data_IF_200205728062
#
_entry.id   IF_200205728062
#
_cell.length_a   1.000
_cell.length_b   1.000
_cell.length_c   1.000
_cell.angle_alpha   90.00
_cell.angle_beta   90.00
_cell.angle_gamma   90.00
#
_symmetry.space_group_name_H-M   'P 1'
#
loop_
_entity.id
_entity.type
_entity.pdbx_description
1 polymer ?
#
# COMPACT_ATOMS: atom_id res chain seq x y z
N UNK A 1 4.09 14.27 20.53
CA UNK A 1 3.02 13.29 19.62
C UNK A 1 1.56 13.12 19.30
N UNK A 2 1.73 14.26 18.48
CA UNK A 2 -0.07 14.16 18.26
C UNK A 2 -0.26 12.67 17.36
N UNK A 3 -0.88 11.88 18.31
CA UNK A 3 -1.64 10.52 18.22
C UNK A 3 -2.38 10.67 17.33
N UNK A 4 -2.57 9.86 15.90
CA UNK A 4 -3.59 9.68 15.50
C UNK A 4 -4.93 8.65 16.18
N UNK A 5 -4.68 8.52 17.54
CA UNK A 5 -5.48 7.92 18.33
C UNK A 5 -7.22 8.20 18.34
N UNK A 6 -7.32 9.68 18.02
CA UNK A 6 -8.54 10.32 18.20
C UNK A 6 -8.93 11.17 19.36
N UNK A 7 -9.27 12.39 19.73
CA UNK A 7 -9.30 12.88 20.89
C UNK A 7 -10.61 12.54 21.54
N UNK A 8 -11.17 12.43 22.32
CA UNK A 8 -12.37 11.91 23.31
C UNK A 8 -13.86 13.18 22.83
N UNK A 9 -13.41 14.10 22.04
CA UNK A 9 -14.93 15.19 21.26
C UNK A 9 -14.53 13.85 19.97
N UNK A 10 -13.55 13.87 19.66
CA UNK A 10 -13.36 13.14 17.98
C UNK A 10 -14.47 11.82 18.21
N UNK A 11 -13.51 11.01 19.46
CA UNK A 11 -14.56 9.92 19.89
C UNK A 11 -15.82 10.05 19.72
N UNK A 12 -15.91 10.80 20.56
CA UNK A 12 -17.69 11.21 20.67
C UNK A 12 -18.47 11.77 19.78
N UNK A 13 -18.10 12.29 18.68
CA UNK A 13 -18.25 12.66 17.37
C UNK A 13 -18.55 11.63 16.65
N UNK A 14 -17.80 10.56 16.77
CA UNK A 14 -17.66 9.12 15.46
C UNK A 14 -18.96 8.83 16.44
N UNK A 15 -19.21 8.29 16.78
CA UNK A 15 -20.12 7.80 17.91
C UNK A 15 -21.30 8.09 17.44
N UNK A 16 -21.93 9.54 17.81
CA UNK A 16 -23.17 10.02 17.69
C UNK A 16 -22.36 10.86 16.63
N UNK A 17 -23.81 10.61 15.61
CA UNK A 17 -23.61 11.97 14.60
C UNK A 17 -24.58 13.51 15.24
N UNK A 18 -23.67 14.22 14.35
CA UNK A 18 -24.28 15.43 14.74
C UNK A 18 -25.42 15.98 14.69
N UNK A 19 -26.55 14.86 14.08
CA UNK A 19 -27.60 15.20 13.23
C UNK A 19 -28.64 15.11 14.66
N UNK A 20 -29.54 15.97 15.14
CA UNK A 20 -30.48 15.64 15.85
C UNK A 20 -31.82 14.76 15.60
N UNK A 21 -31.83 13.79 16.38
CA UNK A 21 -33.01 12.46 16.82
C UNK A 21 -33.97 13.30 16.02
N UNK A 22 -34.89 14.57 16.07
CA UNK A 22 -35.93 14.96 16.26
C UNK A 22 -36.28 15.13 14.47
N UNK A 23 -35.00 15.18 13.36
CA UNK A 23 -34.85 15.13 12.10
C UNK A 23 -35.87 13.96 11.29
N UNK A 24 -36.60 13.80 12.08
CA UNK A 24 -37.54 12.34 11.22
C UNK A 24 -37.70 12.27 9.47
N UNK A 25 -37.98 13.48 9.53
CA UNK A 25 -38.47 13.37 7.74
C UNK A 25 -37.03 14.28 6.84
N UNK A 26 -35.92 14.38 6.73
CA UNK A 26 -35.00 14.85 6.01
C UNK A 26 -33.85 14.18 5.51
N UNK A 27 -33.18 13.99 4.28
CA UNK A 27 -32.91 12.73 3.97
C UNK A 27 -31.28 13.18 4.54
N UNK A 28 -30.65 11.98 4.61
CA UNK A 28 -29.46 11.79 5.29
C UNK A 28 -28.00 12.95 4.45
N UNK A 29 -28.48 13.14 3.43
CA UNK A 29 -27.26 14.28 2.51
C UNK A 29 -27.47 15.67 2.96
N UNK A 30 -27.07 16.45 4.40
CA UNK A 30 -27.82 17.93 4.50
C UNK A 30 -26.42 19.16 4.21
N UNK A 31 -25.23 18.84 4.50
CA UNK A 31 -23.94 19.66 4.22
C UNK A 31 -23.88 20.03 2.56
N UNK A 32 -23.98 21.89 2.35
CA UNK A 32 -23.62 21.78 1.03
C UNK A 32 -22.40 20.98 0.60
N UNK A 33 -21.20 20.67 1.04
CA UNK A 33 -20.01 20.02 1.40
C UNK A 33 -20.15 18.84 1.52
N UNK A 34 -18.51 18.44 0.98
CA UNK A 34 -18.60 16.87 0.92
C UNK A 34 -16.93 16.50 1.71
N UNK A 35 -16.66 16.21 2.58
CA UNK A 35 -15.55 16.02 3.23
C UNK A 35 -14.93 14.98 2.70
N UNK A 36 -13.50 15.07 2.29
CA UNK A 36 -12.95 13.87 1.67
C UNK A 36 -11.54 13.39 2.32
N UNK A 37 -11.41 12.08 2.41
CA UNK A 37 -9.92 11.72 3.27
C UNK A 37 -9.81 10.98 1.96
N UNK A 38 -8.46 11.86 1.91
CA UNK A 38 -7.37 10.93 0.38
C UNK A 38 -6.45 9.69 1.19
N UNK A 39 -6.46 8.44 0.56
CA UNK A 39 -5.49 7.26 0.66
C UNK A 39 -4.68 7.08 -0.21
N UNK A 40 -4.39 6.10 -0.34
CA UNK A 40 -3.26 5.73 -1.43
C UNK A 40 -3.10 4.14 -1.32
N UNK A 41 -3.18 3.64 -2.66
CA UNK A 41 -2.57 2.80 -3.02
C UNK A 41 -1.37 2.19 -2.48
N UNK A 42 -1.00 0.88 -2.17
CA UNK A 42 -0.41 0.46 -1.54
C UNK A 42 -0.21 -1.08 -1.51
N UNK A 43 1.43 -1.73 -1.12
CA UNK A 43 1.17 -3.76 -1.33
C UNK A 43 0.86 -3.58 -0.14
N UNK A 44 0.14 -4.23 0.12
CA UNK A 44 -0.34 -5.16 1.62
C UNK A 44 0.72 -6.34 2.41
N UNK A 45 0.54 -6.64 3.31
CA UNK A 45 1.85 -6.86 4.19
C UNK A 45 2.61 -8.15 3.45
N UNK A 46 4.31 -8.28 4.02
CA UNK A 46 5.08 -8.41 2.74
C UNK A 46 5.09 -9.98 3.34
N UNK A 47 5.87 -11.42 2.80
CA UNK A 47 6.02 -12.45 3.19
C UNK A 47 7.23 -12.02 4.56
N UNK A 48 7.69 -11.03 4.62
CA UNK A 48 8.76 -10.59 5.77
C UNK A 48 8.07 -9.82 7.10
N UNK A 49 6.76 -9.57 6.60
CA UNK A 49 6.14 -9.07 8.02
C UNK A 49 5.96 -10.27 9.05
N UNK A 50 5.66 -9.19 10.70
CA UNK A 50 5.63 -10.19 11.50
C UNK A 50 4.46 -11.04 11.77
N UNK A 51 3.33 -10.62 10.86
CA UNK A 51 2.26 -11.37 10.76
C UNK A 51 1.40 -11.30 9.07
N UNK A 52 2.38 -11.84 8.16
CA UNK A 52 2.67 -11.66 6.88
C UNK A 52 1.19 -12.74 6.34
N UNK A 53 0.06 -13.30 6.89
CA UNK A 53 -1.35 -13.71 7.07
C UNK A 53 -2.13 -12.89 7.07
N UNK A 54 -2.12 -11.85 7.68
CA UNK A 54 -3.16 -10.84 8.39
C UNK A 54 -3.50 -9.62 6.72
N UNK A 55 -3.66 -9.98 5.91
CA UNK A 55 -3.85 -9.36 4.84
C UNK A 55 -5.02 -8.26 4.98
N UNK A 56 -5.18 -7.52 4.53
CA UNK A 56 -6.54 -6.42 4.59
C UNK A 56 -6.24 -5.68 2.80
N UNK A 57 -6.36 -7.06 2.11
CA UNK A 57 -7.01 -6.68 0.37
C UNK A 57 -7.93 -5.81 0.14
N UNK A 58 -7.96 -4.84 -0.98
CA UNK A 58 -8.70 -4.01 -1.68
C UNK A 58 -10.10 -4.92 -1.37
N UNK A 59 -11.09 -3.81 -0.84
CA UNK A 59 -12.78 -4.71 -0.94
C UNK A 59 -13.43 -4.77 -1.59
N UNK A 60 -14.20 -5.70 -1.81
CA UNK A 60 -14.99 -5.66 -2.85
C UNK A 60 -16.24 -4.97 -2.99
N UNK A 61 -16.86 -4.29 -3.84
CA UNK A 61 -17.50 -3.77 -4.34
C UNK A 61 -17.50 -1.94 -4.77
N UNK A 62 -16.05 -1.48 -4.54
CA UNK A 62 -15.24 -0.41 -5.51
C UNK A 62 -14.71 -0.63 -6.78
N UNK A 63 -15.29 0.44 -7.45
CA UNK A 63 -14.32 0.26 -8.96
C UNK A 63 -12.74 0.56 -8.60
N UNK A 64 -12.19 -0.27 -7.91
CA UNK A 64 -10.84 0.04 -8.03
C UNK A 64 -9.82 -0.45 -9.33
N UNK A 65 -8.55 0.67 -9.27
CA UNK A 65 -7.60 0.94 -10.51
C UNK A 65 -7.44 -0.38 -11.06
N UNK A 66 -7.45 -0.31 -12.30
CA UNK A 66 -7.33 -2.02 -13.02
C UNK A 66 -5.18 -1.61 -12.52
N UNK A 67 -4.91 -2.40 -11.75
CA UNK A 67 -3.15 -2.77 -11.00
C UNK A 67 -3.15 -3.95 -11.89
N UNK A 68 -1.72 -4.75 -12.30
CA UNK A 68 -0.88 -5.33 -12.58
C UNK A 68 -1.15 -6.61 -11.41
N UNK A 69 -1.59 -7.87 -11.46
CA UNK A 69 -2.03 -9.12 -10.91
C UNK A 69 -0.83 -9.32 -10.31
N UNK A 70 -0.10 -9.45 -8.96
CA UNK A 70 0.87 -10.09 -8.07
C UNK A 70 0.36 -11.51 -7.70
N UNK A 71 1.70 -12.38 -7.49
CA UNK A 71 1.45 -13.45 -6.99
C UNK A 71 1.78 -13.42 -5.83
N UNK A 72 2.72 -12.57 -5.40
CA UNK A 72 2.94 -13.26 -3.57
C UNK A 72 2.29 -12.20 -2.91
N UNK A 73 1.74 -11.11 -3.08
CA UNK A 73 0.99 -10.28 -1.81
C UNK A 73 0.00 -9.68 -2.94
N UNK A 74 -1.03 -9.01 -2.23
CA UNK A 74 -2.21 -8.26 -3.08
C UNK A 74 -1.72 -7.01 -2.76
N UNK A 75 -2.38 -5.47 -3.26
CA UNK A 75 -3.13 -4.71 -2.70
C UNK A 75 -3.99 -4.10 -1.97
N UNK A 76 -3.41 -3.00 -1.11
CA UNK A 76 -4.33 -2.51 -0.05
C UNK A 76 -4.66 -0.94 -0.19
N UNK A 77 -5.14 -0.31 0.76
CA UNK A 77 -5.20 1.49 0.85
C UNK A 77 -3.83 1.75 2.57
N UNK A 78 -3.34 2.10 2.25
CA UNK A 78 -2.79 2.51 3.50
C UNK A 78 -2.99 4.41 3.37
N UNK A 79 -2.74 4.87 4.81
CA UNK A 79 -2.62 6.23 4.69
C UNK A 79 -1.50 6.98 3.62
N UNK A 80 -1.95 8.33 3.52
CA UNK A 80 -0.79 9.23 3.34
C UNK A 80 0.57 9.78 3.92
N UNK A 81 1.55 9.48 3.70
CA UNK A 81 2.52 10.34 4.36
C UNK A 81 2.71 11.32 4.04
N UNK A 82 3.90 12.10 4.68
CA UNK A 82 4.51 13.27 4.48
C UNK A 82 4.54 13.62 2.56
N UNK A 83 4.07 14.74 2.26
CA UNK A 83 3.88 15.14 0.46
C UNK A 83 2.76 16.13 0.29
N UNK A 84 2.47 15.75 -0.54
CA UNK A 84 1.28 16.97 -1.48
C UNK A 84 0.09 16.43 -1.82
N UNK A 85 -1.04 17.35 -2.05
CA UNK A 85 -2.25 16.17 -2.54
C UNK A 85 -2.70 17.62 -3.64
N UNK A 86 -2.97 17.60 -4.64
CA UNK A 86 -3.46 18.76 -5.43
C UNK A 86 -4.91 18.51 -6.13
N UNK A 87 -5.94 19.19 -6.41
CA UNK A 87 -7.03 19.28 -6.18
C UNK A 87 -7.34 20.03 -7.25
N UNK A 88 -7.26 19.96 -8.33
CA UNK A 88 -8.60 20.90 -9.82
C UNK A 88 -9.85 21.04 -9.60
N UNK A 89 -10.44 21.83 -9.30
CA UNK A 89 -11.71 21.77 -8.93
C UNK A 89 -12.49 22.47 -10.66
N UNK A 90 -12.77 20.86 -11.40
CA UNK A 90 -13.27 21.23 -12.52
C UNK A 90 -15.09 22.18 -12.72
N UNK A 91 -15.36 22.43 -11.88
CA UNK A 91 -16.29 23.16 -11.35
C UNK A 91 -16.15 24.87 -11.45
N UNK A 92 -15.09 24.99 -10.59
CA UNK A 92 -14.78 26.28 -9.64
C UNK A 92 -13.16 26.47 -10.95
N UNK A 93 -13.07 26.04 -11.58
CA UNK A 93 -11.74 26.33 -12.85
C UNK A 93 -10.36 26.11 -11.99
N UNK A 94 -10.48 26.19 -10.68
CA UNK A 94 -9.21 26.59 -9.59
C UNK A 94 -8.18 24.81 -9.26
N UNK A 95 -6.88 25.47 -9.10
CA UNK A 95 -5.91 24.49 -8.33
C UNK A 95 -5.49 24.62 -7.38
N UNK A 96 -6.14 23.72 -6.37
CA UNK A 96 -5.84 23.87 -5.01
C UNK A 96 -4.35 22.89 -4.82
N UNK A 97 -3.58 23.73 -3.90
CA UNK A 97 -2.32 22.85 -3.41
C UNK A 97 -2.91 22.40 -1.88
N UNK A 98 -1.97 21.10 -1.26
CA UNK A 98 -2.12 20.70 0.20
C UNK A 98 -1.06 20.23 0.74
N UNK A 99 -0.65 20.52 1.00
CA UNK A 99 0.95 19.81 1.90
C UNK A 99 0.30 19.08 3.08
N UNK A 100 0.56 17.76 2.81
CA UNK A 100 0.19 16.28 3.93
C UNK A 100 0.77 16.05 4.76
N UNK A 101 0.78 16.10 6.24
CA UNK A 101 1.97 15.70 7.57
C UNK A 101 1.31 14.29 7.90
N UNK A 102 1.71 13.44 7.65
CA UNK A 102 2.02 11.93 8.14
C UNK A 102 1.74 12.31 9.80
N UNK A 103 2.56 12.82 10.17
CA UNK A 103 2.47 12.84 12.07
C UNK A 103 0.84 12.98 11.85
N UNK A 104 0.45 14.09 11.79
CA UNK A 104 -0.64 14.78 12.14
C UNK A 104 -2.19 13.89 11.61
N UNK A 105 -1.89 13.29 10.15
CA UNK A 105 -2.91 13.16 9.58
C UNK A 105 -3.75 14.58 8.71
N UNK A 106 -2.74 15.46 9.19
CA UNK A 106 -3.87 16.97 8.06
C UNK A 106 -3.61 17.43 7.15
N UNK A 107 -3.86 17.95 6.44
CA UNK A 107 -4.13 18.70 4.94
C UNK A 107 -3.93 19.96 4.98
N UNK A 108 -2.79 20.94 4.92
CA UNK A 108 -2.63 22.04 4.92
C UNK A 108 -2.82 22.66 3.71
N UNK A 109 -4.08 23.96 3.46
CA UNK A 109 -4.28 24.28 1.67
C UNK A 109 -2.61 25.40 1.67
N UNK A 110 -1.66 25.29 0.45
CA UNK A 110 -1.30 26.49 0.08
C UNK A 110 -1.85 27.43 -0.32
N UNK A 111 -1.85 28.63 0.17
CA UNK A 111 -2.83 29.32 -0.98
C UNK A 111 -1.39 30.36 -1.50
N UNK A 112 -1.57 30.06 -2.48
CA UNK A 112 -0.06 30.86 -3.52
C UNK A 112 -0.20 32.50 -3.32
N UNK A 113 0.55 33.25 -3.04
CA UNK A 113 0.62 34.51 -2.92
C UNK A 113 1.69 35.35 -4.18
N UNK A 114 1.38 36.39 -4.27
CA UNK A 114 2.21 37.19 -5.70
C UNK A 114 3.74 36.45 -5.50
N UNK A 115 4.41 36.94 -4.42
CA UNK A 115 5.60 36.12 -4.08
C UNK A 115 5.96 34.54 -4.28
N UNK A 116 4.84 33.87 -4.80
CA UNK A 116 5.49 32.31 -4.46
C UNK A 116 5.08 31.96 -6.12
N UNK A 117 4.44 33.07 -6.99
CA UNK A 117 4.27 33.37 -8.82
C UNK A 117 5.43 32.77 -9.06
N UNK A 118 5.19 31.56 -10.03
CA UNK A 118 6.41 30.91 -10.63
C UNK A 118 7.64 30.06 -9.80
N UNK A 119 7.10 30.23 -8.15
CA UNK A 119 8.46 29.64 -7.56
C UNK A 119 8.40 27.86 -7.40
N UNK A 120 8.86 27.17 -7.84
CA UNK A 120 9.01 25.68 -7.07
C UNK A 120 8.98 24.91 -5.87
N UNK A 121 9.60 26.15 -4.82
CA UNK A 121 8.87 26.01 -3.80
C UNK A 121 7.68 26.85 -3.10
N UNK A 122 7.15 26.35 -2.69
CA UNK A 122 5.63 27.38 -1.95
C UNK A 122 5.33 26.41 -0.64
N UNK A 123 5.06 27.50 0.46
CA UNK A 123 5.05 27.58 1.49
C UNK A 123 3.85 28.48 2.65
N UNK A 124 3.65 27.96 3.81
CA UNK A 124 2.12 29.12 4.00
C UNK A 124 0.97 28.03 3.79
N UNK A 125 0.79 27.39 4.82
CA UNK A 125 -0.05 26.51 5.05
C UNK A 125 -0.96 27.28 6.14
N UNK A 126 -2.90 27.04 6.20
CA UNK A 126 -3.64 27.28 7.10
C UNK A 126 -3.57 26.13 8.19
N UNK A 127 -4.43 26.77 9.22
CA UNK A 127 -5.27 25.16 10.24
C UNK A 127 -5.73 24.18 9.47
N UNK A 128 -4.49 22.96 9.44
CA UNK A 128 -5.03 21.76 8.76
C UNK A 128 -5.74 20.95 9.09
N UNK A 129 -6.68 20.00 8.25
CA UNK A 129 -8.08 19.42 8.66
C UNK A 129 -7.50 17.81 8.09
N UNK A 130 -7.49 16.96 8.92
CA UNK A 130 -7.73 15.86 8.01
C UNK A 130 -8.54 14.86 7.06
N UNK A 131 -9.03 16.22 5.85
CA UNK A 131 -10.30 16.12 4.93
C UNK A 131 -10.12 17.01 4.30
N UNK A 132 -10.54 16.82 3.11
CA UNK A 132 -10.51 18.28 1.65
C UNK A 132 -12.32 18.58 1.97
N UNK A 133 -12.30 19.77 1.70
CA UNK A 133 -13.84 19.86 1.87
C UNK A 133 -14.19 20.69 0.73
N UNK A 134 -14.90 19.92 0.05
CA UNK A 134 -15.34 20.84 -1.12
C UNK A 134 -16.93 20.86 -1.64
N UNK A 135 -17.60 21.88 -2.49
CA UNK A 135 -19.12 21.56 -3.01
C UNK A 135 -19.76 20.41 -3.38
N UNK A 136 -20.92 19.98 -2.55
CA UNK A 136 -21.10 18.69 -3.45
C UNK A 136 -21.58 18.47 -5.16
N UNK A 137 -22.06 19.24 -5.42
CA UNK A 137 -22.13 19.98 -7.00
C UNK A 137 -20.87 19.41 -7.68
N UNK A 138 -19.74 19.87 -6.91
CA UNK A 138 -18.06 19.93 -8.56
C UNK A 138 -17.71 18.54 -8.83
N UNK A 139 -17.09 18.90 -9.80
CA UNK A 139 -16.58 17.97 -10.50
C UNK A 139 -14.90 18.10 -10.22
N UNK A 140 -14.17 16.93 -9.35
CA UNK A 140 -12.92 17.20 -8.86
C UNK A 140 -11.58 16.38 -10.02
N UNK A 141 -10.99 16.96 -9.42
CA UNK A 141 -9.73 15.95 -10.30
C UNK A 141 -8.20 15.79 -9.08
N UNK A 142 -8.34 15.04 -8.64
CA UNK A 142 -7.50 14.80 -7.22
C UNK A 142 -5.92 14.00 -7.77
N UNK A 143 -4.97 14.41 -7.39
CA UNK A 143 -3.41 13.68 -7.33
C UNK A 143 -2.85 13.75 -5.80
N UNK A 144 -1.93 12.99 -5.43
CA UNK A 144 -1.03 12.83 -4.82
C UNK A 144 0.48 12.92 -5.47
N UNK A 145 1.18 13.73 -4.82
CA UNK A 145 2.85 13.52 -5.25
C UNK A 145 3.93 13.55 -3.79
N UNK A 146 4.38 12.53 -3.47
CA UNK A 146 5.51 12.67 -2.63
C UNK A 146 6.26 13.78 -2.70
N UNK A 147 6.54 14.78 -3.94
CA UNK A 147 7.17 15.35 -4.13
C UNK A 147 6.20 17.03 -4.57
N UNK A 148 6.67 18.19 -3.91
CA UNK A 148 6.30 19.16 -4.33
C UNK A 148 6.20 19.61 -6.42
N UNK A 149 4.90 19.72 -6.75
CA UNK A 149 4.88 19.78 -7.99
C UNK A 149 5.58 20.93 -8.39
N UNK A 150 6.40 21.33 -9.24
CA UNK A 150 6.86 22.07 -10.71
C UNK A 150 5.95 23.30 -10.56
N UNK A 151 6.58 24.66 -10.55
CA UNK A 151 5.26 25.79 -10.90
C UNK A 151 5.01 25.18 -12.34
N UNK A 152 5.79 25.42 -13.18
CA UNK A 152 5.31 24.62 -14.65
C UNK A 152 4.44 23.01 -14.42
N UNK A 153 4.51 22.43 -13.91
CA UNK A 153 3.32 21.71 -13.61
C UNK A 153 2.10 21.81 -13.51
N UNK A 154 2.48 22.39 -12.32
CA UNK A 154 0.82 23.20 -11.82
C UNK A 154 0.14 24.07 -13.07
N UNK A 155 0.69 24.95 -13.41
CA UNK A 155 0.72 25.60 -14.91
C UNK A 155 0.05 24.95 -15.74
N UNK A 156 0.73 23.86 -16.19
CA UNK A 156 0.58 22.66 -17.49
C UNK A 156 -0.77 22.53 -16.75
N UNK A 157 -0.79 21.62 -15.79
CA UNK A 157 -2.42 21.14 -15.31
C UNK A 157 -4.02 22.11 -15.16
N UNK A 158 -3.11 22.93 -14.84
CA UNK A 158 -4.50 23.79 -14.81
C UNK A 158 -4.88 24.25 -16.11
N UNK A 159 -3.73 24.45 -17.27
CA UNK A 159 -4.36 24.43 -18.67
C UNK A 159 -4.63 23.25 -19.84
N UNK A 160 -4.47 22.26 -19.14
CA UNK A 160 -4.78 21.02 -20.24
C UNK A 160 -5.55 19.79 -19.69
N UNK A 161 -6.60 20.30 -19.90
CA UNK A 161 -7.83 19.26 -19.77
C UNK A 161 -7.51 17.80 -19.63
N UNK A 162 -6.88 17.41 -21.05
CA UNK A 162 -6.46 16.12 -21.31
C UNK A 162 -5.28 15.34 -20.49
N UNK A 163 -4.43 16.51 -20.25
CA UNK A 163 -3.19 16.03 -18.65
C UNK A 163 -3.79 15.64 -17.47
N UNK A 164 -4.84 16.54 -16.96
CA UNK A 164 -5.49 16.45 -16.04
C UNK A 164 -6.30 14.87 -15.78
N UNK A 165 -7.08 14.82 -17.22
CA UNK A 165 -7.83 13.61 -17.32
C UNK A 165 -6.50 12.08 -17.55
N UNK A 166 -5.53 12.48 -17.76
CA UNK A 166 -4.64 11.58 -17.56
C UNK A 166 -3.94 10.98 -15.94
N UNK A 167 -3.39 12.37 -15.58
CA UNK A 167 -2.54 12.21 -14.41
C UNK A 167 -3.42 12.60 -12.86
N UNK A 168 -4.65 12.69 -12.93
CA UNK A 168 -5.38 12.61 -11.78
C UNK A 168 -6.86 11.91 -11.69
N UNK A 169 -7.14 11.60 -10.51
CA UNK A 169 -8.47 10.96 -10.33
C UNK A 169 -9.91 11.92 -10.35
N UNK A 170 -10.94 11.19 -11.12
CA UNK A 170 -11.52 12.20 -11.54
C UNK A 170 -13.03 11.47 -10.28
N UNK A 171 -13.61 12.71 -9.78
CA UNK A 171 -14.49 12.34 -8.41
C UNK A 171 -15.42 13.42 -8.67
N UNK A 172 -16.94 13.01 -9.18
CA UNK A 172 -18.28 13.24 -9.43
C UNK A 172 -18.65 13.28 -8.09
N UNK A 173 -18.77 14.81 -7.09
CA UNK A 173 -19.13 14.54 -5.81
C UNK A 173 -20.79 14.16 -6.38
N UNK A 174 -21.41 15.13 -7.41
CA UNK A 174 -22.66 15.09 -7.22
C UNK A 174 -22.91 13.51 -7.60
N UNK A 175 -22.49 13.16 -8.30
CA UNK A 175 -22.94 11.33 -8.63
C UNK A 175 -22.38 10.90 -7.00
N UNK A 176 -21.20 11.13 -6.49
CA UNK A 176 -21.03 10.29 -5.17
C UNK A 176 -22.56 10.26 -4.58
N UNK A 177 -22.69 11.55 -4.13
CA UNK A 177 -23.71 11.66 -3.08
C UNK A 177 -25.34 10.82 -3.44
N UNK A 178 -25.43 10.39 -4.60
CA UNK A 178 -26.73 9.78 -5.25
C UNK A 178 -26.24 8.33 -5.17
N UNK A 179 -25.25 7.78 -5.37
CA UNK A 179 -24.72 6.24 -5.92
C UNK A 179 -23.78 5.93 -4.90
N UNK A 180 -23.01 6.91 -3.78
CA UNK A 180 -22.09 6.28 -2.88
C UNK A 180 -21.30 5.50 -3.51
N UNK A 181 -20.68 5.58 -5.23
CA UNK A 181 -19.82 4.66 -5.80
C UNK A 181 -19.09 4.93 -6.80
N UNK A 182 -18.65 6.02 -6.46
CA UNK A 182 -17.24 6.66 -7.78
C UNK A 182 -16.33 5.53 -7.76
N UNK A 183 -15.70 5.57 -8.84
CA UNK A 183 -14.36 4.92 -8.49
C UNK A 183 -13.59 5.01 -7.91
N UNK A 184 -12.73 4.46 -7.67
CA UNK A 184 -11.74 4.40 -6.46
C UNK A 184 -12.08 5.16 -4.88
N UNK A 185 -13.35 5.12 -4.99
CA UNK A 185 -13.72 5.70 -3.43
C UNK A 185 -14.54 4.50 -2.63
N UNK A 186 -14.99 4.77 -1.47
CA UNK A 186 -15.62 4.21 -0.12
C UNK A 186 -16.46 5.14 0.48
N UNK A 187 -17.42 4.81 1.09
CA UNK A 187 -17.94 5.63 2.18
C UNK A 187 -16.76 6.23 3.73
N UNK A 188 -16.66 7.10 4.36
CA UNK A 188 -15.48 7.11 5.53
C UNK A 188 -16.01 6.23 6.68
N UNK A 189 -16.79 6.08 6.93
CA UNK A 189 -17.57 5.04 7.81
C UNK A 189 -16.97 3.74 8.16
N UNK A 190 -16.02 3.59 6.52
CA UNK A 190 -15.47 2.19 6.22
C UNK A 190 -14.06 1.93 5.94
N UNK A 191 -13.56 3.08 6.63
CA UNK A 191 -12.02 3.36 7.21
C UNK A 191 -11.54 2.59 7.60
N UNK A 192 -11.71 2.12 8.78
CA UNK A 192 -11.31 0.87 9.15
C UNK A 192 -11.38 -0.39 8.94
N UNK A 193 -12.50 -0.52 8.06
CA UNK A 193 -12.65 -1.72 7.13
C UNK A 193 -11.43 -1.55 6.20
N UNK A 194 -11.10 -0.55 5.40
CA UNK A 194 -10.19 -0.14 3.97
C UNK A 194 -8.84 0.09 4.30
N UNK A 195 -8.52 0.42 5.16
CA UNK A 195 -6.82 1.22 4.69
C UNK A 195 -6.20 0.22 6.20
N UNK A 196 -5.30 -0.40 6.18
CA UNK A 196 -4.24 -1.44 6.52
C UNK A 196 -3.77 -0.67 7.67
N UNK A 197 -3.18 0.53 7.84
CA UNK A 197 -2.77 1.22 8.28
C UNK A 197 -4.10 1.83 9.60
N UNK A 198 -5.00 1.58 9.80
CA UNK A 198 -5.99 2.53 10.13
C UNK A 198 -6.56 1.45 11.37
N UNK A 199 -6.73 1.61 12.41
CA UNK A 199 -7.52 0.80 13.02
C UNK A 199 -8.97 1.14 13.64
N UNK A 200 -9.70 -0.04 13.89
CA UNK A 200 -10.77 0.55 14.85
C UNK A 200 -11.59 1.01 16.05
N UNK A 201 -11.24 2.13 16.24
CA UNK A 201 -11.65 3.19 17.56
C UNK A 201 -10.47 3.13 18.30
N UNK A 202 -9.22 2.50 18.52
CA UNK A 202 -8.11 2.81 18.90
C UNK A 202 -6.48 1.84 18.26
N UNK A 203 -5.66 2.72 17.92
CA UNK A 203 -4.14 2.30 17.28
C UNK A 203 -4.00 0.94 18.14
N UNK A 204 -3.56 -0.33 17.19
CA UNK A 204 -2.61 -1.62 17.71
C UNK A 204 -1.46 -1.63 16.63
N UNK A 205 -0.51 -1.12 17.94
CA UNK A 205 0.76 -1.56 17.44
C UNK A 205 1.58 -3.04 17.76
N UNK A 206 1.59 -3.29 16.58
CA UNK A 206 1.72 -4.77 16.32
C UNK A 206 2.89 -5.04 15.12
N UNK A 207 3.17 -4.22 14.64
CA UNK A 207 4.75 -3.69 14.01
C UNK A 207 4.23 -4.32 12.60
N UNK A 208 3.42 -3.98 11.90
CA UNK A 208 2.81 -4.12 10.78
C UNK A 208 3.95 -2.97 9.60
N UNK A 209 4.07 -3.50 8.61
CA UNK A 209 4.20 -2.64 7.71
C UNK A 209 6.06 -2.03 8.09
N UNK A 210 6.08 -2.53 8.90
CA UNK A 210 8.25 -2.93 9.21
C UNK A 210 8.93 -2.65 7.90
N UNK A 211 8.65 -3.67 6.89
CA UNK A 211 9.57 -4.00 6.02
C UNK A 211 8.99 -3.64 4.58
N UNK A 212 8.09 -2.23 5.20
CA UNK A 212 7.96 -1.21 3.75
C UNK A 212 9.02 -0.60 3.40
N UNK A 213 8.70 0.48 2.33
CA UNK A 213 9.17 1.82 2.19
C UNK A 213 8.57 2.70 3.27
N UNK A 214 7.50 2.82 3.52
CA UNK A 214 7.15 3.37 4.24
C UNK A 214 6.42 3.12 5.85
N UNK A 215 7.34 2.56 6.76
CA UNK A 215 6.96 1.99 7.60
C UNK A 215 6.48 3.22 8.83
N UNK A 216 5.68 2.21 9.91
CA UNK A 216 4.82 2.78 10.53
C UNK A 216 5.68 3.67 11.46
N UNK A 217 6.85 3.50 12.17
CA UNK A 217 7.93 4.15 13.12
C UNK A 217 8.34 4.77 12.17
N UNK A 218 9.33 5.73 13.03
CA UNK A 218 10.26 6.08 12.31
C UNK A 218 12.17 4.95 12.76
N UNK A 219 12.89 5.18 11.73
CA UNK A 219 13.68 3.92 12.34
C UNK A 219 14.54 5.18 13.11
N UNK A 220 15.31 4.49 14.34
CA UNK A 220 16.26 5.20 15.22
C UNK A 220 18.08 5.49 14.75
N UNK A 221 18.18 5.09 13.15
CA UNK A 221 19.33 5.61 12.67
C UNK A 221 19.23 7.08 11.22
N UNK A 222 20.21 8.36 11.90
CA UNK A 222 20.10 9.37 11.23
C UNK A 222 21.18 9.01 10.16
N UNK A 223 20.58 9.59 9.49
CA UNK A 223 21.06 10.44 7.99
C UNK A 223 20.16 11.02 7.00
N UNK A 224 19.18 10.57 6.92
CA UNK A 224 18.21 11.19 6.21
C UNK A 224 16.91 10.99 7.17
N UNK A 225 15.86 11.98 7.67
CA UNK A 225 14.59 12.01 8.00
C UNK A 225 13.72 10.74 7.00
N UNK A 226 13.65 9.96 7.94
CA UNK A 226 12.67 8.83 6.79
C UNK A 226 11.07 8.63 6.99
N UNK A 227 11.03 8.82 5.34
CA UNK A 227 9.44 8.66 5.81
C UNK A 227 8.73 7.93 6.26
N UNK A 228 7.76 7.95 6.89
CA UNK A 228 7.18 6.87 7.71
C UNK A 228 5.48 7.94 7.98
N UNK A 229 4.74 6.74 8.69
CA UNK A 229 3.09 7.31 7.99
C UNK A 229 2.18 6.20 9.42
N UNK A 230 2.44 7.13 10.71
CA UNK A 230 1.70 6.55 11.73
C UNK A 230 0.55 5.94 11.50
N UNK A 231 0.42 4.63 12.49
CA UNK A 231 -0.84 4.08 12.55
C UNK A 231 -1.40 5.13 13.28
N UNK A 232 -3.34 4.88 13.04
CA UNK A 232 -4.05 5.83 13.02
C UNK A 232 -5.55 4.62 13.91
N UNK A 233 -6.38 5.87 13.89
CA UNK A 233 -7.63 5.15 14.38
C UNK A 233 -8.68 6.02 14.02
N UNK A 234 -9.39 5.07 13.34
CA UNK A 234 -10.78 5.59 12.21
C UNK A 234 -11.50 6.72 13.34
N UNK A 235 -11.66 7.11 14.21
CA UNK A 235 -12.17 7.65 15.04
C UNK A 235 -11.98 9.27 15.23
N UNK A 236 -10.75 9.50 14.71
CA UNK A 236 -9.56 10.32 14.05
C UNK A 236 -10.26 11.23 12.84
N UNK A 237 -10.38 10.67 11.96
CA UNK A 237 -10.96 10.80 10.62
C UNK A 237 -12.87 11.23 11.00
N UNK A 238 -13.53 9.75 11.30
CA UNK A 238 -15.19 9.80 11.50
C UNK A 238 -15.28 11.03 12.72
N UNK A 239 -14.56 11.37 13.57
CA UNK A 239 -14.83 12.15 14.44
C UNK A 239 -14.72 13.74 13.88
N UNK A 240 -13.62 14.09 13.07
CA UNK A 240 -13.38 15.27 12.67
C UNK A 240 -14.55 16.06 11.54
N UNK A 241 -15.22 15.47 10.39
CA UNK A 241 -16.03 15.67 9.73
C UNK A 241 -17.20 16.27 10.32
N UNK A 242 -18.31 16.87 9.70
CA UNK A 242 -19.49 17.26 10.24
C UNK A 242 -20.24 16.27 9.67
N UNK A 243 -20.73 15.66 8.32
CA UNK A 243 -21.57 14.93 8.61
C UNK A 243 -20.88 13.23 7.56
N UNK A 244 -20.88 12.50 8.41
CA UNK A 244 -20.20 11.59 8.37
C UNK A 244 -20.72 10.60 7.01
N UNK A 245 -22.04 10.92 6.72
CA UNK A 245 -22.73 9.57 6.14
C UNK A 245 -22.80 10.23 4.63
N UNK A 246 -22.17 11.76 4.30
CA UNK A 246 -22.10 11.99 2.85
C UNK A 246 -20.13 11.92 2.85
N UNK A 247 -19.43 12.19 3.58
CA UNK A 247 -18.07 11.87 3.95
C UNK A 247 -17.56 10.73 2.70
N UNK A 248 -16.70 10.90 2.54
CA UNK A 248 -15.68 9.53 1.71
C UNK A 248 -14.37 9.47 1.65
N UNK A 249 -13.68 8.06 1.75
CA UNK A 249 -12.44 8.25 1.18
C UNK A 249 -11.96 8.45 -0.46
N UNK A 250 -11.16 8.54 -0.81
CA UNK A 250 -10.77 8.54 -2.18
C UNK A 250 -9.08 8.11 -2.09
N UNK A 251 -8.66 6.62 -2.98
CA UNK A 251 -7.52 6.44 -3.22
C UNK A 251 -6.96 6.98 -4.27
N UNK A 252 -5.66 7.15 -3.95
CA UNK A 252 -5.02 7.54 -5.09
C UNK A 252 -3.69 6.87 -5.38
N UNK A 253 -3.32 7.46 -6.46
CA UNK A 253 -2.21 6.59 -7.17
C UNK A 253 -1.10 7.26 -6.60
N UNK A 254 0.01 6.37 -6.17
CA UNK A 254 1.24 6.01 -5.48
C UNK A 254 2.17 4.97 -6.03
N UNK A 255 2.57 4.94 -7.25
CA UNK A 255 3.70 4.77 -8.45
C UNK A 255 4.71 4.17 -7.58
N UNK A 256 5.20 5.53 -6.83
CA UNK A 256 6.35 5.44 -6.34
C UNK A 256 6.74 4.82 -5.14
N UNK A 257 5.87 4.89 -4.12
CA UNK A 257 5.82 4.01 -2.63
C UNK A 257 6.07 2.25 -3.77
N UNK A 258 4.58 2.16 -4.17
CA UNK A 258 4.68 0.87 -4.77
C UNK A 258 5.97 0.50 -5.32
N UNK A 259 6.56 1.03 -6.38
CA UNK A 259 7.86 0.58 -6.71
C UNK A 259 9.28 0.69 -5.52
N UNK A 260 8.73 1.16 -4.20
CA UNK A 260 9.92 1.30 -3.76
C UNK A 260 9.62 -0.38 -3.06
N UNK A 261 8.37 -0.24 -2.39
CA UNK A 261 8.00 -1.31 -1.63
C UNK A 261 8.55 -2.94 -2.49
N UNK A 262 8.22 -2.92 -3.63
CA UNK A 262 8.96 -4.10 -4.57
C UNK A 262 10.32 -4.12 -4.44
N UNK A 263 11.28 -3.23 -5.30
CA UNK A 263 12.54 -2.98 -4.89
C UNK A 263 13.21 -3.44 -3.11
N UNK A 264 12.45 -3.31 -2.29
CA UNK A 264 12.69 -3.57 -1.07
C UNK A 264 12.48 -5.41 -0.56
N UNK A 265 11.64 -5.57 -1.52
CA UNK A 265 11.08 -6.70 -1.13
C UNK A 265 12.33 -7.70 -1.72
N UNK A 266 12.18 -7.26 -2.85
CA UNK A 266 13.48 -8.21 -3.99
C UNK A 266 14.67 -7.88 -3.70
N UNK A 267 15.25 -7.02 -2.70
CA UNK A 267 16.43 -7.01 -2.01
C UNK A 267 16.46 -7.78 -0.88
N UNK A 268 15.73 -8.02 -0.47
CA UNK A 268 15.45 -8.81 0.72
C UNK A 268 15.42 -10.05 0.60
N UNK A 269 15.04 -10.31 -0.86
CA UNK A 269 14.90 -11.90 -1.31
C UNK A 269 16.50 -12.17 -2.08
N UNK A 270 16.90 -11.13 -2.24
CA UNK A 270 18.57 -11.54 -3.19
C UNK A 270 19.62 -11.58 -1.43
N UNK A 271 19.21 -10.99 -0.74
CA UNK A 271 19.58 -11.28 0.95
C UNK A 271 19.34 -12.54 1.32
N UNK A 272 18.43 -12.87 1.28
CA UNK A 272 18.36 -14.41 2.05
C UNK A 272 18.22 -15.35 1.23
N UNK A 273 18.74 -15.21 -0.41
CA UNK A 273 19.13 -16.09 -1.38
C UNK A 273 21.00 -16.59 -0.59
N UNK A 274 21.24 -15.00 -1.01
CA UNK A 274 22.66 -14.94 -0.61
C UNK A 274 23.35 -15.67 0.77
N UNK A 275 22.16 -15.75 1.79
CA UNK A 275 22.53 -16.28 3.11
C UNK A 275 22.21 -17.42 2.90
N UNK A 276 21.46 -18.11 2.48
CA UNK A 276 21.33 -19.52 1.99
C UNK A 276 22.44 -20.00 1.32
N UNK A 277 23.08 -19.55 0.34
CA UNK A 277 24.28 -19.77 -0.71
C UNK A 277 25.46 -19.99 0.36
N UNK A 278 25.77 -19.05 1.09
CA UNK A 278 26.93 -18.80 2.02
C UNK A 278 26.80 -20.02 3.00
N UNK A 279 26.19 -20.27 3.55
CA UNK A 279 25.74 -21.73 4.59
C UNK A 279 25.50 -23.42 3.92
N UNK A 280 24.90 -23.29 2.54
CA UNK A 280 25.03 -24.60 1.79
C UNK A 280 25.60 -24.44 1.27
N UNK A 281 26.02 -23.86 0.21
CA UNK A 281 26.72 -23.73 -1.50
C UNK A 281 27.79 -25.35 -1.29
N UNK A 282 28.42 -25.20 -0.29
CA UNK A 282 29.51 -25.54 -0.38
C UNK A 282 29.33 -27.36 0.32
N UNK A 283 28.56 -27.22 0.73
CA UNK A 283 27.93 -28.74 1.35
C UNK A 283 27.48 -29.22 0.45
N UNK A 284 26.23 -28.78 -0.90
CA UNK A 284 25.78 -29.16 -2.15
C UNK A 284 27.32 -29.28 -2.84
N UNK A 285 28.12 -28.77 -3.11
CA UNK A 285 29.17 -28.89 -4.05
C UNK A 285 29.80 -29.84 -3.51
N UNK A 286 30.23 -30.28 -2.23
CA UNK A 286 30.78 -31.68 -2.17
C UNK A 286 29.93 -32.81 -2.04
N UNK A 287 28.67 -32.78 -1.75
CA UNK A 287 27.98 -33.83 -2.20
C UNK A 287 27.82 -34.18 -3.55
N UNK A 288 27.68 -33.17 -4.53
CA UNK A 288 27.82 -33.35 -5.86
C UNK A 288 28.95 -33.76 -6.20
N UNK A 289 30.25 -33.25 -5.97
CA UNK A 289 30.98 -33.79 -6.14
C UNK A 289 31.40 -35.42 -5.82
N UNK A 290 31.55 -35.48 -4.21
CA UNK A 290 31.50 -37.08 -4.25
C UNK A 290 30.28 -37.76 -5.21
N UNK A 291 29.18 -37.76 -5.49
CA UNK A 291 28.01 -38.59 -6.37
C UNK A 291 28.65 -38.57 -7.46
N UNK A 292 29.36 -37.32 -7.87
CA UNK A 292 30.16 -37.59 -9.05
C UNK A 292 31.52 -38.70 -8.92
N UNK A 293 32.26 -38.64 -8.15
CA UNK A 293 33.18 -39.39 -7.90
C UNK A 293 32.84 -40.86 -7.64
N UNK A 294 32.16 -40.85 -6.75
CA UNK A 294 31.76 -42.47 -5.86
C UNK A 294 30.23 -43.13 -5.96
N UNK A 295 29.35 -42.31 -6.64
CA UNK A 295 28.06 -42.51 -7.21
C UNK A 295 27.87 -43.80 -8.13
N UNK A 296 26.77 -44.42 -8.79
CA UNK A 296 26.27 -44.91 -9.44
C UNK A 296 25.95 -44.28 -10.69
N UNK A 297 27.18 -43.61 -12.24
CA UNK A 297 26.82 -43.52 -13.19
C UNK A 297 25.96 -44.03 -14.26
N UNK A 298 25.00 -43.25 -14.73
CA UNK A 298 24.14 -43.74 -16.09
C UNK A 298 24.74 -42.64 -17.00
N UNK A 299 24.68 -42.97 -18.32
CA UNK A 299 24.69 -41.92 -19.35
C UNK A 299 23.42 -41.61 -19.54
N UNK A 300 22.87 -40.34 -19.41
CA UNK A 300 21.43 -39.55 -19.23
C UNK A 300 19.92 -40.32 -20.41
N UNK A 301 20.62 -40.64 -21.48
CA UNK A 301 19.93 -41.17 -22.26
C UNK A 301 19.68 -42.98 -22.18
N UNK A 302 20.15 -43.96 -20.92
CA UNK A 302 19.61 -44.71 -20.85
C UNK A 302 19.08 -44.79 -19.07
N UNK A 303 18.75 -43.56 -18.39
CA UNK A 303 18.07 -43.46 -17.43
C UNK A 303 16.47 -43.32 -18.05
N UNK A 304 16.16 -44.09 -17.03
CA UNK A 304 14.18 -43.59 -17.50
C UNK A 304 13.66 -42.74 -17.65
N UNK A 305 12.41 -43.05 -18.69
CA UNK A 305 11.80 -41.66 -18.82
C UNK A 305 11.00 -40.92 -17.87
N UNK A 306 10.88 -42.05 -16.73
CA UNK A 306 10.01 -40.90 -15.60
C UNK A 306 10.99 -40.35 -14.78
N UNK A 307 12.17 -40.34 -14.91
CA UNK A 307 13.63 -40.04 -14.04
C UNK A 307 14.44 -38.78 -14.67
N UNK A 308 14.36 -39.08 -16.04
CA UNK A 308 15.38 -38.16 -16.59
C UNK A 308 15.23 -36.91 -16.63
N UNK A 309 14.46 -36.12 -16.45
CA UNK A 309 14.11 -34.51 -16.59
C UNK A 309 13.94 -34.08 -15.46
N UNK A 310 14.02 -34.96 -14.17
CA UNK A 310 14.21 -34.15 -12.76
C UNK A 310 15.19 -34.82 -12.10
N UNK A 311 16.10 -33.72 -11.65
CA UNK A 311 17.33 -33.99 -10.93
C UNK A 311 17.18 -34.43 -9.30
N UNK A 312 15.92 -34.02 -8.76
CA UNK A 312 15.33 -34.94 -7.71
C UNK A 312 15.37 -36.39 -7.96
N UNK A 313 14.32 -36.86 -8.72
CA UNK A 313 14.24 -38.10 -9.38
C UNK A 313 15.15 -38.79 -9.38
N UNK A 314 16.07 -37.91 -10.32
CA UNK A 314 17.65 -38.85 -11.36
C UNK A 314 18.46 -39.36 -9.73
N UNK A 315 18.65 -38.27 -8.89
CA UNK A 315 19.24 -38.66 -7.69
C UNK A 315 18.49 -39.62 -7.09
N UNK A 316 17.70 -39.51 -6.70
CA UNK A 316 16.86 -40.91 -5.79
C UNK A 316 17.02 -42.32 -6.70
N UNK A 317 16.67 -42.49 -7.67
CA UNK A 317 17.03 -43.41 -8.53
C UNK A 317 18.44 -44.07 -8.59
N UNK A 318 19.43 -43.41 -8.68
CA UNK A 318 20.77 -43.78 -8.42
C UNK A 318 21.17 -43.80 -7.03
N UNK A 319 21.01 -43.30 -6.33
CA UNK A 319 20.73 -44.02 -4.93
C UNK A 319 20.45 -45.15 -4.57
N UNK A 320 19.24 -45.89 -5.22
CA UNK A 320 18.42 -46.67 -4.78
C UNK A 320 19.49 -47.91 -5.65
N UNK A 321 19.64 -47.55 -7.16
CA UNK A 321 20.39 -48.14 -7.43
C UNK A 321 21.76 -48.91 -6.95
N UNK A 322 22.62 -47.97 -6.78
CA UNK A 322 23.98 -48.05 -5.89
C UNK A 322 23.58 -48.82 -4.42
N UNK A 323 22.40 -48.76 -3.95
CA UNK A 323 21.99 -50.05 -2.74
C UNK A 323 21.64 -51.27 -3.54
N UNK A 324 20.90 -50.92 -4.48
CA UNK A 324 20.76 -52.98 -5.27
C UNK A 324 22.45 -53.31 -5.44
N UNK A 325 23.07 -52.74 -6.21
CA UNK A 325 24.59 -53.15 -6.50
C UNK A 325 25.22 -53.93 -5.15
N UNK A 326 25.08 -52.85 -3.49
CA UNK A 326 25.66 -53.36 -2.78
C UNK A 326 25.03 -54.54 -2.31
N UNK A 327 23.89 -54.87 -2.35
CA UNK A 327 23.45 -55.36 -2.07
C UNK A 327 23.95 -57.21 -2.76
N UNK A 328 23.47 -56.99 -4.80
CA UNK A 328 24.13 -57.94 -5.13
C UNK A 328 25.48 -58.47 -4.57
N UNK A 329 26.64 -57.90 -4.57
CA UNK A 329 28.09 -57.86 -4.31
C UNK A 329 28.16 -59.11 -2.52
N UNK A 330 27.02 -58.84 -1.81
CA UNK A 330 27.00 -59.03 -0.45
C UNK A 330 26.44 -59.99 -0.80
N UNK A 331 25.11 -60.24 -1.25
CA UNK A 331 24.87 -61.70 -2.08
C UNK A 331 25.83 -63.07 -2.52
N UNK A 332 26.41 -62.18 -3.31
CA UNK A 332 27.60 -63.11 -4.31
C UNK A 332 28.76 -64.05 -3.39
N UNK A 333 28.87 -62.71 -2.25
CA UNK A 333 29.85 -63.00 -1.28
C UNK A 333 29.59 -63.95 -0.07
N UNK A 334 28.05 -64.25 -0.12
CA UNK A 334 27.88 -65.21 1.12
C UNK A 334 27.45 -66.71 0.10
N UNK A 335 27.57 -66.28 -1.36
CA UNK A 335 27.61 -67.68 -1.87
C UNK A 335 29.10 -68.36 -2.48
N UNK A 336 30.14 -67.54 -1.82
CA UNK A 336 31.08 -67.85 -2.21
C UNK A 336 31.98 -68.42 -1.09
#
# INVERSE_FOLDING_TARGET
MTDKSGTHTQRRAATFAKTPATATSLCPFRGPDVAIVPVRYALDRSRYDTAPQKLKPLLKGSRWAAMPKLKTRSYTLRQLYDGYVYVYDETAETLHEYVVSAATGNLSRIVWTDAQLGSDRRSGADDGKPFLLYPRNNLLRIAFSPLQWTWRTCEHLRSNPASRSAWMKALDLKRYCMTMAEPDTLPLNRIAEAVADIDKEHVVDDGRFADSAIPISKASSEETQPLFSPIGADVFWQGSVEDQHSSLLIALDDPLAIFNDLGMQLAADQAAYRNWQAEHEHRIQIAQTVTALCGAESEPEKLPTSVRDNAALTHQYLGELEVYFEQCILEEAQIS
#
